data_IF_697209976016
#
_entry.id   IF_697209976016
#
_cell.length_a   1.000
_cell.length_b   1.000
_cell.length_c   1.000
_cell.angle_alpha   90.00
_cell.angle_beta   90.00
_cell.angle_gamma   90.00
#
_symmetry.space_group_name_H-M   'P 1'
#
loop_
_entity.id
_entity.type
_entity.pdbx_description
1 polymer ?
#
# COMPACT_ATOMS: atom_id res chain seq x y z
N UNK A 1 -23.79 -19.61 73.49
CA UNK A 1 -22.75 -20.24 72.99
C UNK A 1 -22.64 -19.47 71.54
N UNK A 2 -21.02 -18.72 71.49
CA UNK A 2 -20.97 -18.18 70.65
C UNK A 2 -20.35 -18.65 69.22
N UNK A 3 -20.45 -18.98 68.45
CA UNK A 3 -19.66 -19.62 66.99
C UNK A 3 -18.88 -18.89 66.51
N UNK A 4 -17.60 -19.14 66.57
CA UNK A 4 -16.57 -18.10 66.09
C UNK A 4 -16.75 -18.44 64.43
N UNK A 5 -17.61 -17.96 63.48
CA UNK A 5 -17.14 -18.10 61.86
C UNK A 5 -15.65 -17.94 61.43
N UNK A 6 -14.81 -18.85 61.56
CA UNK A 6 -13.42 -18.53 60.63
C UNK A 6 -14.02 -18.20 59.16
N UNK A 7 -13.27 -17.41 59.10
CA UNK A 7 -13.05 -16.49 57.85
C UNK A 7 -12.23 -16.78 57.25
N UNK A 8 -12.14 -17.77 56.06
CA UNK A 8 -11.02 -18.60 55.17
C UNK A 8 -9.75 -17.61 55.04
N UNK A 9 -8.97 -17.47 55.37
CA UNK A 9 -7.42 -17.04 55.46
C UNK A 9 -7.05 -16.81 53.80
N UNK A 10 -7.71 -18.04 52.79
CA UNK A 10 -7.41 -18.11 51.49
C UNK A 10 -8.41 -17.08 50.80
N UNK A 11 -9.12 -16.42 51.23
CA UNK A 11 -9.54 -15.22 50.11
C UNK A 11 -8.89 -14.06 49.41
N UNK A 12 -8.01 -13.39 50.57
CA UNK A 12 -7.38 -12.26 49.92
C UNK A 12 -6.25 -12.68 48.37
N UNK A 13 -5.45 -14.06 48.93
CA UNK A 13 -4.43 -14.36 47.68
C UNK A 13 -5.21 -14.97 46.67
N UNK A 14 -6.59 -15.07 46.30
CA UNK A 14 -7.30 -15.35 45.39
C UNK A 14 -7.78 -14.33 44.18
N UNK A 15 -8.29 -13.35 45.15
CA UNK A 15 -8.51 -12.10 44.40
C UNK A 15 -7.08 -11.19 43.90
N UNK A 16 -6.16 -11.53 44.55
CA UNK A 16 -4.74 -10.92 43.87
C UNK A 16 -4.28 -11.35 43.15
N UNK A 17 -3.82 -12.75 42.77
CA UNK A 17 -4.01 -13.31 41.32
C UNK A 17 -4.73 -13.23 40.15
N UNK A 18 -5.81 -12.78 40.84
CA UNK A 18 -6.84 -12.52 39.66
C UNK A 18 -6.93 -11.24 38.80
N UNK A 19 -6.46 -10.54 39.93
CA UNK A 19 -6.13 -9.06 39.69
C UNK A 19 -4.83 -8.56 38.97
N UNK A 20 -3.92 -9.34 39.16
CA UNK A 20 -2.52 -9.46 38.31
C UNK A 20 -2.69 -10.15 37.02
N UNK A 21 -3.28 -11.27 36.92
CA UNK A 21 -3.42 -12.38 35.62
C UNK A 21 -4.54 -10.64 34.64
N UNK A 22 -5.54 -9.95 34.94
CA UNK A 22 -6.08 -9.27 34.35
C UNK A 22 -5.33 -7.94 33.77
N UNK A 23 -4.74 -7.40 34.38
CA UNK A 23 -3.55 -6.27 34.26
C UNK A 23 -2.62 -6.89 33.11
N UNK A 24 -2.04 -8.21 33.83
CA UNK A 24 -0.84 -8.75 32.46
C UNK A 24 -2.01 -8.99 31.06
N UNK A 25 -3.15 -9.52 31.33
CA UNK A 25 -4.40 -9.54 30.05
C UNK A 25 -3.85 -8.35 29.06
N UNK A 26 -4.85 -6.94 29.72
CA UNK A 26 -4.36 -5.54 29.41
C UNK A 26 -3.30 -4.95 29.22
N UNK A 27 -2.11 -5.37 29.68
CA UNK A 27 -0.94 -5.00 29.46
C UNK A 27 -0.50 -5.36 27.86
N UNK A 28 -0.89 -7.00 27.57
CA UNK A 28 -0.68 -7.75 26.01
C UNK A 28 -1.72 -6.99 25.40
N UNK A 29 -2.51 -6.41 25.51
CA UNK A 29 -3.76 -5.75 24.92
C UNK A 29 -3.57 -4.83 24.30
N UNK A 30 -3.16 -3.72 25.39
CA UNK A 30 -2.62 -2.37 25.15
C UNK A 30 -0.69 -2.45 23.93
N UNK A 31 -0.07 -3.66 24.15
CA UNK A 31 1.13 -3.46 23.27
C UNK A 31 0.42 -4.43 21.77
N UNK A 32 -0.43 -4.87 21.74
CA UNK A 32 -0.92 -5.35 20.70
C UNK A 32 -1.44 -4.01 19.93
N UNK A 33 -2.26 -3.59 20.70
CA UNK A 33 -3.04 -2.44 20.12
C UNK A 33 -2.03 -0.90 19.67
N UNK A 34 -0.86 -1.18 20.49
CA UNK A 34 -0.02 -0.07 20.27
C UNK A 34 0.47 -0.83 18.54
N UNK A 35 1.09 -2.24 18.77
CA UNK A 35 1.44 -2.60 17.39
C UNK A 35 1.03 -2.46 15.95
N UNK A 36 -0.43 -2.81 16.68
CA UNK A 36 -1.27 -2.64 15.02
C UNK A 36 -1.56 -1.28 14.79
N UNK A 37 -1.73 -0.46 15.58
CA UNK A 37 -1.59 1.23 15.76
C UNK A 37 -0.40 1.83 14.47
N UNK A 38 0.69 1.43 14.70
CA UNK A 38 1.80 1.69 14.61
C UNK A 38 1.80 1.09 13.07
N UNK A 39 1.44 0.06 12.40
CA UNK A 39 1.35 -0.69 11.52
C UNK A 39 0.11 -0.08 10.56
N UNK A 40 -0.87 0.52 10.86
CA UNK A 40 -1.67 1.15 10.14
C UNK A 40 -0.98 2.68 9.57
N UNK A 41 -0.42 3.28 10.77
CA UNK A 41 0.03 4.05 10.44
C UNK A 41 0.72 4.14 9.15
N UNK A 42 1.87 3.26 9.40
CA UNK A 42 2.65 3.02 8.36
C UNK A 42 2.14 2.98 7.05
N UNK A 43 1.36 2.17 6.85
CA UNK A 43 0.59 1.64 5.51
C UNK A 43 -0.44 2.84 5.28
N UNK A 44 -1.19 3.43 5.95
CA UNK A 44 -1.70 5.04 6.22
C UNK A 44 -1.11 5.36 5.10
N UNK A 45 0.51 5.74 5.54
CA UNK A 45 1.31 6.76 5.10
C UNK A 45 2.00 5.88 3.55
N UNK A 46 2.00 5.18 2.94
CA UNK A 46 2.98 4.50 2.41
C UNK A 46 1.37 4.31 1.06
N UNK A 47 0.06 4.39 1.48
CA UNK A 47 -0.92 4.71 0.38
C UNK A 47 -1.11 6.28 0.27
N UNK A 48 -0.87 7.59 1.27
CA UNK A 48 -1.26 8.48 1.03
C UNK A 48 0.19 8.85 0.11
N UNK A 49 0.96 8.47 0.51
CA UNK A 49 2.64 8.71 -0.77
C UNK A 49 2.31 8.25 -2.18
N UNK A 50 1.71 6.91 -2.46
CA UNK A 50 1.12 6.18 -3.57
C UNK A 50 0.11 7.33 -4.44
N UNK A 51 -0.64 7.73 -3.70
CA UNK A 51 -2.15 8.79 -4.07
C UNK A 51 -1.33 10.07 -4.37
N UNK A 52 -0.07 10.67 -3.71
CA UNK A 52 0.82 11.62 -4.67
C UNK A 52 1.46 11.39 -5.18
N UNK A 53 2.26 10.48 -5.56
CA UNK A 53 2.87 9.94 -6.70
C UNK A 53 2.34 10.32 -7.91
N UNK A 54 1.16 9.08 -7.74
CA UNK A 54 0.41 9.30 -8.64
C UNK A 54 -0.34 10.74 -9.25
N UNK A 55 -0.53 11.42 -8.37
CA UNK A 55 -1.25 12.97 -9.14
C UNK A 55 -0.02 14.23 -9.60
N UNK A 56 0.84 13.49 -8.85
CA UNK A 56 2.21 14.14 -9.29
C UNK A 56 2.62 13.50 -10.95
N UNK A 57 2.94 12.59 -11.21
CA UNK A 57 2.97 11.92 -12.31
C UNK A 57 1.49 12.46 -13.57
N UNK A 58 0.71 12.46 -13.36
CA UNK A 58 -0.77 13.05 -13.92
C UNK A 58 -1.14 14.16 -13.98
N UNK A 59 0.27 15.22 -12.92
CA UNK A 59 0.13 16.90 -13.79
C UNK A 59 1.39 16.90 -14.50
N UNK A 60 2.40 16.38 -14.32
CA UNK A 60 3.48 15.92 -15.65
C UNK A 60 2.76 15.74 -16.83
N UNK A 61 1.92 14.62 -17.04
CA UNK A 61 1.53 14.10 -18.32
C UNK A 61 0.60 15.26 -18.72
N UNK A 62 -0.05 15.89 -17.88
CA UNK A 62 -0.91 17.15 -18.75
C UNK A 62 0.22 18.25 -18.99
N UNK A 63 1.26 18.40 -18.05
CA UNK A 63 1.59 19.56 -18.72
C UNK A 63 2.36 19.33 -20.33
N UNK A 64 2.85 18.11 -20.44
CA UNK A 64 3.08 17.68 -21.68
C UNK A 64 1.92 17.85 -22.72
N UNK A 65 0.57 17.29 -22.60
CA UNK A 65 -0.03 17.29 -23.11
C UNK A 65 -0.80 18.79 -23.31
N UNK A 66 -0.34 19.56 -22.51
CA UNK A 66 -0.71 20.97 -22.44
C UNK A 66 0.63 21.80 -23.73
N UNK A 67 1.56 21.45 -23.44
CA UNK A 67 2.64 21.77 -24.91
C UNK A 67 2.31 20.98 -25.78
N UNK A 68 1.70 20.14 -26.01
CA UNK A 68 1.77 19.46 -27.75
C UNK A 68 0.21 19.90 -28.02
N UNK A 69 -0.48 20.18 -27.33
CA UNK A 69 -1.88 21.47 -27.62
C UNK A 69 -1.26 22.79 -28.42
N UNK A 70 -0.56 23.29 -27.55
CA UNK A 70 0.54 24.33 -27.77
C UNK A 70 1.71 23.97 -29.30
N UNK A 71 1.54 23.12 -29.87
CA UNK A 71 2.30 22.43 -30.84
C UNK A 71 3.67 22.52 -30.74
N UNK A 72 4.11 22.36 -29.30
CA UNK A 72 5.59 22.53 -29.03
C UNK A 72 5.58 21.07 -29.04
N UNK A 73 6.30 20.29 -29.22
CA UNK A 73 6.80 18.48 -29.23
C UNK A 73 8.14 17.99 -28.05
N UNK A 74 8.07 18.16 -27.03
CA UNK A 74 9.12 17.79 -26.19
C UNK A 74 9.93 16.63 -26.47
N UNK A 75 10.90 16.37 -25.85
CA UNK A 75 11.72 15.27 -26.52
C UNK A 75 11.55 14.13 -25.76
N UNK A 76 10.64 13.89 -25.11
CA UNK A 76 9.95 12.90 -23.87
C UNK A 76 8.71 12.30 -24.52
N UNK A 77 8.16 13.03 -26.04
CA UNK A 77 6.98 12.54 -26.53
C UNK A 77 7.86 11.89 -27.28
N UNK A 78 7.38 10.51 -27.79
CA UNK A 78 7.40 10.05 -29.25
C UNK A 78 6.08 9.84 -29.85
N UNK A 79 6.23 10.53 -31.26
CA UNK A 79 5.15 10.96 -32.26
C UNK A 79 5.23 9.37 -33.37
N UNK A 80 4.47 8.70 -33.41
CA UNK A 80 4.44 7.46 -34.88
C UNK A 80 2.86 7.52 -34.77
N UNK A 81 2.51 7.15 -36.30
CA UNK A 81 1.19 6.97 -37.19
C UNK A 81 0.21 7.85 -36.61
N UNK A 82 0.55 8.84 -36.22
CA UNK A 82 -0.50 9.85 -35.55
C UNK A 82 -0.62 9.97 -33.82
N UNK A 83 0.11 8.89 -33.58
CA UNK A 83 -0.25 8.87 -31.73
C UNK A 83 1.27 9.72 -30.67
N UNK A 84 0.86 10.31 -30.23
CA UNK A 84 1.91 10.85 -29.02
C UNK A 84 2.00 9.60 -28.09
N UNK A 85 2.79 9.36 -27.84
CA UNK A 85 2.97 8.19 -26.80
C UNK A 85 4.12 8.88 -25.53
N UNK A 86 3.69 8.83 -24.68
CA UNK A 86 4.58 8.80 -23.37
C UNK A 86 4.63 8.26 -22.30
N UNK A 87 5.66 8.40 -21.19
CA UNK A 87 5.83 7.81 -20.07
C UNK A 87 6.09 8.93 -18.83
N UNK A 88 5.23 9.39 -18.27
CA UNK A 88 5.53 9.86 -16.85
C UNK A 88 5.83 8.44 -15.46
N UNK A 89 7.09 8.90 -14.66
CA UNK A 89 7.53 8.08 -13.77
C UNK A 89 7.07 8.34 -12.71
N UNK A 90 6.22 7.24 -11.65
CA UNK A 90 5.58 7.49 -10.56
C UNK A 90 6.61 7.42 -9.67
N UNK A 91 6.95 5.88 -9.39
CA UNK A 91 7.69 5.26 -8.57
C UNK A 91 9.06 4.37 -9.02
N UNK A 92 10.13 3.66 -8.35
CA UNK A 92 11.06 3.19 -9.18
C UNK A 92 10.33 2.01 -10.21
N UNK A 93 9.50 1.69 -10.09
CA UNK A 93 8.85 0.51 -10.58
C UNK A 93 7.45 0.56 -11.19
N UNK A 94 6.88 1.88 -11.05
CA UNK A 94 5.59 2.41 -11.51
C UNK A 94 5.54 3.82 -12.36
N UNK A 95 5.36 3.66 -13.65
CA UNK A 95 4.90 5.13 -14.62
C UNK A 95 3.20 4.98 -14.82
N UNK A 96 3.05 6.61 -15.11
CA UNK A 96 2.16 6.45 -15.94
C UNK A 96 2.02 6.21 -17.72
N UNK A 97 1.64 5.87 -17.92
CA UNK A 97 1.54 5.64 -19.73
C UNK A 97 0.72 6.42 -20.05
N UNK A 98 0.82 7.42 -21.23
CA UNK A 98 -0.21 8.51 -21.73
C UNK A 98 0.03 7.76 -23.65
N UNK A 99 -0.93 7.84 -24.08
CA UNK A 99 -1.54 7.34 -25.83
C UNK A 99 -2.13 8.77 -26.33
N UNK A 100 -2.05 9.47 -27.33
CA UNK A 100 -2.87 10.20 -27.58
C UNK A 100 -3.01 10.33 -28.73
N UNK A 101 -3.94 10.30 -29.47
CA UNK A 101 -4.00 10.03 -30.92
C UNK A 101 -4.77 11.87 -31.24
N UNK A 102 -3.67 12.17 -32.62
CA UNK A 102 -3.92 13.33 -33.29
C UNK A 102 -4.43 13.28 -34.14
N UNK A 103 -6.04 14.30 -34.19
CA UNK A 103 -7.23 13.97 -35.50
C UNK A 103 -7.11 15.62 -36.07
N UNK A 104 -7.74 15.15 -37.12
CA UNK A 104 -7.87 16.64 -37.60
C UNK A 104 -8.76 17.39 -36.91
N UNK A 105 -9.69 17.36 -36.08
CA UNK A 105 -10.50 18.08 -35.20
C UNK A 105 -10.21 18.29 -33.71
N UNK A 106 -9.22 17.75 -33.07
CA UNK A 106 -8.11 17.77 -32.19
C UNK A 106 -7.09 16.46 -32.00
N UNK A 107 -7.55 15.97 -30.45
CA UNK A 107 -6.99 15.14 -29.44
C UNK A 107 -8.28 14.10 -29.16
N UNK A 108 -7.19 12.83 -29.05
CA UNK A 108 -8.02 12.30 -28.46
C UNK A 108 -7.37 11.08 -27.67
N UNK A 109 -7.32 10.71 -26.42
CA UNK A 109 -6.81 10.45 -25.41
C UNK A 109 -7.38 8.69 -25.45
N UNK A 110 -6.35 7.50 -25.78
CA UNK A 110 -6.20 6.16 -26.16
C UNK A 110 -6.05 5.86 -24.99
N UNK A 111 -4.86 5.72 -24.35
CA UNK A 111 -4.73 5.50 -23.14
C UNK A 111 -4.25 6.41 -22.32
N UNK A 112 -4.77 6.40 -20.69
CA UNK A 112 -4.35 7.13 -19.33
C UNK A 112 -4.24 6.43 -18.49
N UNK A 113 -3.34 5.10 -17.94
CA UNK A 113 -3.11 4.30 -17.18
C UNK A 113 -2.25 4.01 -16.95
N UNK A 114 -2.01 3.91 -15.18
CA UNK A 114 -0.45 3.18 -14.43
C UNK A 114 -0.54 1.72 -14.75
N UNK A 115 1.19 1.53 -15.48
CA UNK A 115 1.84 0.54 -15.56
C UNK A 115 2.70 0.17 -14.46
N UNK A 116 3.42 -1.00 -14.38
CA UNK A 116 4.35 -1.82 -13.87
C UNK A 116 5.64 -1.56 -14.81
N UNK A 117 6.83 -1.01 -14.60
CA UNK A 117 8.17 -1.01 -15.57
C UNK A 117 8.83 -1.59 -14.63
N UNK A 118 9.05 -1.98 -13.64
CA UNK A 118 10.18 -2.82 -12.66
C UNK A 118 10.29 -4.19 -13.55
N UNK A 119 11.55 -4.64 -13.22
CA UNK A 119 12.22 -5.41 -13.93
C UNK A 119 11.71 -6.99 -13.43
N UNK A 120 10.90 -7.98 -14.30
CA UNK A 120 9.95 -9.07 -14.36
C UNK A 120 11.47 -9.91 -14.13
N UNK A 121 11.84 -10.85 -12.56
CA UNK A 121 12.55 -11.79 -12.44
C UNK A 121 11.65 -12.91 -12.46
N UNK A 122 11.91 -13.89 -13.23
CA UNK A 122 11.07 -15.01 -12.61
C UNK A 122 11.16 -15.68 -11.78
N UNK A 123 10.50 -16.22 -10.87
CA UNK A 123 10.83 -16.99 -9.67
C UNK A 123 11.12 -18.34 -10.33
N UNK A 124 12.32 -18.67 -10.34
CA UNK A 124 12.88 -20.06 -11.08
C UNK A 124 12.65 -21.39 -9.98
N UNK A 125 12.37 -20.81 -8.66
CA UNK A 125 11.78 -22.35 -7.84
C UNK A 125 10.79 -21.09 -6.85
N UNK A 126 9.62 -22.42 -7.30
CA UNK A 126 8.30 -22.20 -6.34
C UNK A 126 8.13 -23.44 -5.69
N UNK A 127 8.48 -23.31 -4.58
CA UNK A 127 8.37 -24.55 -3.66
C UNK A 127 6.80 -25.26 -4.09
N UNK A 128 6.79 -25.42 -5.07
CA UNK A 128 5.17 -26.02 -5.03
C UNK A 128 5.23 -27.65 -4.41
N UNK A 129 4.54 -27.66 -3.50
CA UNK A 129 4.04 -28.95 -2.39
C UNK A 129 4.23 -30.74 -3.37
N UNK A 130 4.99 -31.39 -3.49
CA UNK A 130 5.34 -32.38 -4.14
C UNK A 130 4.12 -33.54 -3.47
N UNK A 131 3.61 -33.55 -2.46
CA UNK A 131 2.36 -34.41 -2.45
C UNK A 131 3.21 -35.50 -1.15
N UNK A 132 4.44 -35.15 -1.06
CA UNK A 132 4.95 -35.85 -0.30
C UNK A 132 4.41 -35.44 1.64
N UNK A 133 3.77 -36.33 1.89
CA UNK A 133 3.84 -36.19 3.63
C UNK A 133 4.81 -37.37 4.22
N UNK A 134 6.26 -36.52 4.99
CA UNK A 134 7.77 -37.47 5.33
C UNK A 134 6.65 -38.67 6.71
N UNK A 135 6.91 -39.67 6.42
CA UNK A 135 6.42 -40.78 7.88
C UNK A 135 7.59 -40.21 8.44
#
# INVERSE_FOLDING_TARGET
MRTKKRTPFIAVGASTILTIFAVLCLMIFALLALSTANTNAKLAQKAADNIKAYYQADKRAEELFSQLRRGEAPPEVTFQEGIYSYCCPMTDTTSLKVEIEKTEEGYRILEWKRIYIGDWVPEESLNVWDGSFED
#
